data_IF_977254560691
#
_entry.id   IF_977254560691
#
_cell.length_a   1.000
_cell.length_b   1.000
_cell.length_c   1.000
_cell.angle_alpha   90.00
_cell.angle_beta   90.00
_cell.angle_gamma   90.00
#
_symmetry.space_group_name_H-M   'P 1'
#
loop_
_entity.id
_entity.type
_entity.pdbx_description
1 polymer ?
#
# COMPACT_ATOMS: atom_id res chain seq x y z
N UNK A 1 12.68 5.97 -3.21
CA UNK A 1 13.31 4.92 -3.52
C UNK A 1 11.91 4.41 -4.86
N UNK A 2 10.60 3.63 -4.58
CA UNK A 2 9.96 3.32 -5.31
C UNK A 2 9.54 4.02 -6.65
N UNK A 3 9.44 5.11 -6.69
CA UNK A 3 10.03 5.84 -8.38
C UNK A 3 10.92 6.17 -9.18
N UNK A 4 12.17 5.72 -8.57
CA UNK A 4 13.59 5.87 -9.19
C UNK A 4 13.84 4.50 -9.47
N UNK A 5 13.35 3.55 -9.19
CA UNK A 5 13.69 2.00 -9.16
C UNK A 5 12.88 1.51 -10.38
N UNK A 6 11.42 2.23 -10.40
CA UNK A 6 10.57 2.11 -11.58
C UNK A 6 10.80 2.55 -12.60
N UNK A 7 11.81 3.11 -12.91
CA UNK A 7 12.11 4.10 -14.11
C UNK A 7 12.98 3.25 -14.82
N UNK A 8 13.88 2.47 -13.92
CA UNK A 8 14.51 1.66 -14.74
C UNK A 8 13.81 0.17 -15.46
N UNK A 9 12.53 -0.13 -15.58
CA UNK A 9 11.61 -1.13 -16.34
C UNK A 9 11.54 -0.01 -17.81
N UNK A 10 11.67 1.51 -17.75
CA UNK A 10 11.46 2.23 -18.80
C UNK A 10 9.78 2.59 -19.04
N UNK A 11 9.66 2.63 -18.20
CA UNK A 11 8.01 3.09 -17.73
C UNK A 11 8.32 4.58 -17.80
N UNK A 12 6.72 4.92 -18.07
CA UNK A 12 6.14 6.39 -18.01
C UNK A 12 5.47 6.45 -16.70
N UNK A 13 6.37 7.74 -15.64
CA UNK A 13 5.91 7.61 -14.69
C UNK A 13 4.75 8.74 -13.93
N UNK A 14 4.12 8.38 -13.33
CA UNK A 14 3.19 9.61 -13.28
C UNK A 14 3.11 9.60 -11.61
N UNK A 15 3.06 10.93 -11.11
CA UNK A 15 3.49 10.85 -9.39
C UNK A 15 2.34 12.51 -9.27
N UNK A 16 1.44 11.63 -7.83
CA UNK A 16 0.46 12.11 -7.37
C UNK A 16 0.68 12.80 -5.75
N UNK A 17 1.38 13.51 -4.89
CA UNK A 17 1.49 13.38 -3.70
C UNK A 17 0.76 15.37 -3.18
N UNK A 18 0.87 15.35 -2.23
CA UNK A 18 0.17 16.90 -1.20
C UNK A 18 1.36 17.46 -1.39
N UNK A 19 2.92 16.68 -1.03
CA UNK A 19 4.21 17.61 -0.67
C UNK A 19 4.67 16.64 -1.92
N UNK A 20 4.97 17.86 -2.73
CA UNK A 20 5.86 17.69 -4.32
C UNK A 20 7.11 17.65 -3.60
N UNK A 21 8.34 16.35 -4.27
CA UNK A 21 9.71 16.72 -4.06
C UNK A 21 10.33 17.02 -5.31
N UNK A 22 11.14 17.95 -5.30
CA UNK A 22 12.43 17.70 -6.54
C UNK A 22 12.89 16.83 -7.03
N UNK A 23 13.38 16.07 -6.02
CA UNK A 23 14.10 14.85 -6.57
C UNK A 23 13.46 13.99 -7.73
N UNK A 24 12.03 14.06 -7.23
CA UNK A 24 11.04 12.97 -7.87
C UNK A 24 10.74 13.37 -9.63
N UNK A 25 11.18 14.99 -9.70
CA UNK A 25 10.76 15.34 -11.07
C UNK A 25 11.67 14.91 -11.84
N UNK A 26 12.82 14.17 -11.61
CA UNK A 26 13.96 13.43 -12.82
C UNK A 26 13.44 12.18 -13.14
N UNK A 27 12.51 11.50 -12.25
CA UNK A 27 11.75 10.27 -12.81
C UNK A 27 10.66 9.95 -13.06
N UNK A 28 9.48 11.36 -12.75
CA UNK A 28 8.12 11.15 -12.64
C UNK A 28 7.65 12.85 -12.96
N UNK A 29 6.44 12.63 -13.93
CA UNK A 29 5.64 13.91 -14.14
C UNK A 29 4.85 14.07 -12.98
N UNK A 30 4.68 14.98 -12.24
CA UNK A 30 3.72 15.26 -11.56
C UNK A 30 2.64 15.52 -11.57
N UNK A 31 1.48 15.07 -11.55
CA UNK A 31 0.26 15.73 -11.85
C UNK A 31 -0.83 16.62 -10.88
N UNK A 32 -1.86 16.85 -11.35
CA UNK A 32 -2.04 18.24 -10.00
C UNK A 32 -3.34 17.06 -9.45
N UNK A 33 -4.01 16.53 -9.99
CA UNK A 33 -5.24 15.58 -9.34
C UNK A 33 -5.23 14.18 -9.74
N UNK A 34 -5.54 13.04 -8.48
CA UNK A 34 -5.80 11.89 -8.74
C UNK A 34 -6.38 11.21 -9.56
N UNK A 35 -7.15 11.54 -10.00
CA UNK A 35 -8.19 11.77 -11.69
C UNK A 35 -7.10 11.28 -12.52
N UNK A 36 -6.04 11.97 -12.51
CA UNK A 36 -5.05 12.27 -13.93
C UNK A 36 -4.47 10.47 -13.72
N UNK A 37 -4.35 10.29 -12.32
CA UNK A 37 -3.60 8.46 -12.31
C UNK A 37 -4.66 7.54 -12.99
N UNK A 38 -5.74 7.50 -12.32
CA UNK A 38 -6.71 6.27 -12.36
C UNK A 38 -7.20 6.46 -14.13
N UNK A 39 -6.83 8.10 -14.89
CA UNK A 39 -6.84 7.48 -16.32
C UNK A 39 -6.03 7.75 -17.00
N UNK A 40 -4.64 7.94 -16.90
CA UNK A 40 -3.50 7.88 -17.66
C UNK A 40 -3.15 6.70 -17.48
N UNK A 41 -2.87 5.60 -16.29
CA UNK A 41 -1.84 4.76 -15.49
C UNK A 41 -2.64 3.55 -15.35
N UNK A 42 -1.84 2.40 -15.96
CA UNK A 42 -2.01 0.96 -16.26
C UNK A 42 -1.91 0.05 -15.35
N UNK A 43 -0.98 0.70 -14.42
CA UNK A 43 -0.83 0.54 -12.79
C UNK A 43 -0.47 1.25 -11.89
N UNK A 44 -1.33 1.21 -10.86
CA UNK A 44 -1.54 2.07 -9.72
C UNK A 44 -1.33 1.73 -8.53
N UNK A 45 -0.23 2.09 -7.36
CA UNK A 45 0.41 2.08 -6.60
C UNK A 45 0.34 2.91 -5.34
N UNK A 46 -0.39 2.55 -4.18
CA UNK A 46 -0.50 3.35 -3.29
C UNK A 46 0.93 3.31 -1.78
N UNK A 47 1.24 4.59 -1.74
CA UNK A 47 2.59 4.45 -0.61
C UNK A 47 1.97 5.37 0.51
N UNK A 48 0.63 5.88 0.81
CA UNK A 48 0.95 7.17 1.47
C UNK A 48 0.01 6.61 2.97
N UNK A 49 -0.02 7.22 3.75
CA UNK A 49 -0.65 6.51 4.86
C UNK A 49 -2.61 6.80 5.41
N UNK A 50 -2.67 5.99 5.50
CA UNK A 50 -4.56 6.02 6.06
C UNK A 50 -5.04 7.46 6.78
N UNK A 51 -5.61 8.52 6.46
CA UNK A 51 -6.18 9.03 7.04
C UNK A 51 -7.85 9.28 6.94
N UNK A 52 -8.63 9.72 7.73
CA UNK A 52 -10.18 9.64 7.57
C UNK A 52 -10.86 9.82 5.96
N UNK A 53 -9.73 11.46 5.65
CA UNK A 53 -10.15 12.05 4.53
C UNK A 53 -9.99 10.88 3.26
N UNK A 54 -8.71 9.70 3.02
CA UNK A 54 -8.28 9.10 1.64
C UNK A 54 -9.33 7.41 2.37
N UNK A 55 -9.93 7.54 3.36
CA UNK A 55 -10.47 5.97 3.86
C UNK A 55 -11.05 5.78 2.36
N UNK A 56 -11.17 4.68 2.00
CA UNK A 56 -11.77 4.16 0.67
C UNK A 56 -11.28 4.91 -0.93
N UNK A 57 -10.46 5.57 -0.90
CA UNK A 57 -10.06 6.26 -2.21
C UNK A 57 -9.80 5.75 -3.20
N UNK A 58 -9.93 4.56 -3.39
CA UNK A 58 -10.04 3.42 -4.22
C UNK A 58 -11.09 2.88 -4.10
N UNK A 59 -12.42 3.45 -4.19
CA UNK A 59 -14.03 2.89 -4.08
C UNK A 59 -14.13 2.46 -5.89
N UNK A 60 -15.65 2.24 -6.17
CA UNK A 60 -16.14 1.83 -7.20
C UNK A 60 -15.78 2.67 -8.52
N UNK A 61 -16.28 4.11 -7.79
CA UNK A 61 -16.32 5.00 -8.54
C UNK A 61 -15.01 5.65 -8.82
N UNK A 62 -13.77 5.70 -7.95
CA UNK A 62 -12.49 5.37 -8.48
C UNK A 62 -12.19 4.57 -9.63
N UNK A 63 -11.99 3.62 -9.44
CA UNK A 63 -12.50 1.94 -10.13
C UNK A 63 -12.70 2.05 -11.73
N UNK A 64 -13.94 2.98 -11.69
CA UNK A 64 -14.80 3.19 -13.04
C UNK A 64 -14.16 4.21 -13.88
N UNK A 65 -13.16 5.27 -13.17
CA UNK A 65 -12.35 6.07 -14.26
C UNK A 65 -10.97 5.65 -14.47
N UNK A 66 -10.74 4.37 -14.39
CA UNK A 66 -9.17 4.26 -14.18
C UNK A 66 -9.58 2.73 -16.06
N UNK A 67 -8.53 2.66 -16.30
CA UNK A 67 -8.41 2.10 -17.64
C UNK A 67 -8.72 0.36 -17.22
N UNK A 68 -9.41 -0.17 -18.14
CA UNK A 68 -9.71 -1.93 -18.07
C UNK A 68 -8.51 -2.11 -18.26
N UNK A 69 -8.61 -3.43 -17.11
CA UNK A 69 -7.22 -4.53 -16.67
C UNK A 69 -6.47 -3.48 -16.38
N UNK A 70 -6.83 -2.59 -15.33
CA UNK A 70 -5.75 -1.99 -14.60
C UNK A 70 -5.13 -2.71 -13.59
N UNK A 71 -3.97 -2.26 -13.14
CA UNK A 71 -3.27 -3.12 -11.84
C UNK A 71 -3.04 -2.58 -10.90
N UNK A 72 -3.61 -3.10 -9.58
CA UNK A 72 -3.65 -2.11 -8.50
C UNK A 72 -2.61 -2.81 -7.78
N UNK A 73 -1.62 -1.79 -7.09
CA UNK A 73 -0.99 -2.28 -5.89
C UNK A 73 -0.99 -1.42 -4.81
N UNK A 74 -1.21 -2.35 -3.08
CA UNK A 74 -1.32 -1.86 -2.16
C UNK A 74 -0.33 -1.83 -1.00
N UNK A 75 0.67 -1.86 -0.76
CA UNK A 75 1.60 -1.40 0.35
C UNK A 75 1.35 -0.85 1.23
N UNK A 76 0.56 -0.16 1.54
CA UNK A 76 0.79 0.81 2.40
C UNK A 76 -0.44 0.49 3.98
N UNK A 77 -1.77 0.88 3.32
CA UNK A 77 -2.58 0.50 4.61
C UNK A 77 -3.98 -0.31 3.67
N UNK A 78 -4.64 -0.94 4.13
CA UNK A 78 -5.72 -1.90 3.33
C UNK A 78 -7.30 -0.82 3.18
N UNK A 79 -7.83 -0.14 4.10
CA UNK A 79 -8.46 0.79 4.17
C UNK A 79 -8.25 2.21 3.37
N UNK A 80 -7.36 1.91 2.18
CA UNK A 80 -7.47 2.97 1.18
C UNK A 80 -8.12 2.19 -0.12
N UNK A 81 -8.35 1.09 -0.02
CA UNK A 81 -8.48 0.22 -1.17
C UNK A 81 -10.29 -0.56 -0.24
N UNK A 82 -11.40 -0.12 -0.76
CA UNK A 82 -12.97 -1.02 -0.85
C UNK A 82 -12.59 -2.27 -0.72
N UNK A 83 -12.22 -2.91 -0.32
CA UNK A 83 -12.05 -4.53 -0.60
C UNK A 83 -13.72 -5.31 -1.26
N UNK A 84 -14.73 -4.84 -0.78
CA UNK A 84 -15.82 -5.19 -1.88
C UNK A 84 -15.71 -4.63 -3.31
N UNK A 85 -15.61 -3.47 -3.49
CA UNK A 85 -15.44 -2.56 -4.81
C UNK A 85 -14.09 -3.57 -5.68
N UNK A 86 -13.15 -3.50 -4.92
CA UNK A 86 -12.04 -4.15 -5.88
C UNK A 86 -12.67 -5.80 -5.99
N UNK A 87 -12.96 -6.88 -5.37
CA UNK A 87 -13.49 -8.11 -5.49
C UNK A 87 -14.70 -7.70 -6.44
N UNK A 88 -15.48 -7.03 -6.98
CA UNK A 88 -16.44 -7.02 -7.80
C UNK A 88 -15.38 -6.20 -9.36
N UNK A 89 -14.75 -5.15 -9.07
CA UNK A 89 -13.52 -5.11 -9.85
C UNK A 89 -12.78 -6.13 -11.05
N UNK A 90 -12.47 -6.89 -10.10
CA UNK A 90 -11.93 -8.07 -10.22
C UNK A 90 -12.89 -8.80 -11.36
N UNK A 91 -14.04 -9.49 -10.82
CA UNK A 91 -14.78 -10.41 -11.29
C UNK A 91 -15.41 -10.13 -12.54
N UNK A 92 -15.57 -8.51 -12.72
CA UNK A 92 -15.69 -7.82 -13.83
C UNK A 92 -14.84 -7.62 -15.29
N UNK A 93 -13.39 -7.63 -14.75
CA UNK A 93 -12.43 -7.54 -15.65
C UNK A 93 -11.95 -6.39 -15.51
N UNK A 94 -12.54 -5.20 -14.73
CA UNK A 94 -12.11 -4.20 -14.83
C UNK A 94 -10.78 -3.84 -13.75
N UNK A 95 -10.10 -4.49 -13.30
CA UNK A 95 -9.08 -5.04 -12.53
C UNK A 95 -8.59 -5.90 -13.03
N UNK A 96 -7.59 -6.13 -13.59
CA UNK A 96 -6.96 -7.02 -14.24
C UNK A 96 -6.13 -7.74 -13.66
N UNK A 97 -5.55 -6.98 -12.27
CA UNK A 97 -4.70 -7.88 -11.58
C UNK A 97 -4.63 -6.82 -10.50
N UNK A 98 -4.01 -7.55 -8.94
CA UNK A 98 -3.88 -6.97 -8.02
C UNK A 98 -2.46 -7.28 -6.99
N UNK A 99 -2.05 -6.50 -6.08
CA UNK A 99 -1.05 -7.15 -5.38
C UNK A 99 -1.41 -6.74 -4.16
N UNK A 100 -1.38 -7.11 -2.85
CA UNK A 100 -1.98 -6.48 -1.59
C UNK A 100 -0.84 -6.81 -0.39
N UNK A 101 -0.13 -6.31 0.27
CA UNK A 101 0.56 -6.58 1.69
C UNK A 101 -0.44 -6.34 2.73
N UNK A 102 -1.36 -5.35 2.54
CA UNK A 102 -2.30 -5.17 3.26
C UNK A 102 -3.43 -5.36 2.66
N UNK A 103 -4.83 -5.38 3.79
CA UNK A 103 -5.85 -5.63 3.53
C UNK A 103 -7.04 -4.75 4.39
N UNK A 104 -7.99 -5.00 4.43
CA UNK A 104 -8.92 -4.01 5.55
C UNK A 104 -9.37 -4.95 6.64
N UNK A 105 -9.40 -4.39 7.73
CA UNK A 105 -9.64 -5.04 9.41
C UNK A 105 -8.57 -6.46 8.98
N UNK A 106 -6.95 -6.14 8.62
CA UNK A 106 -6.24 -7.45 9.13
C UNK A 106 -5.86 -7.43 10.73
N UNK A 107 -6.17 -6.35 11.47
CA UNK A 107 -6.29 -6.63 12.90
C UNK A 107 -6.30 -7.73 12.74
N UNK A 108 -5.03 -8.47 14.14
CA UNK A 108 -5.43 -9.80 14.82
C UNK A 108 -5.72 -10.99 13.68
N UNK A 109 -5.15 -10.66 11.93
CA UNK A 109 -4.88 -11.90 11.11
C UNK A 109 -3.85 -12.89 11.45
N UNK A 110 -2.45 -11.32 11.20
CA UNK A 110 -1.23 -12.08 10.39
C UNK A 110 -0.36 -11.82 12.60
N UNK A 111 0.41 -12.69 12.05
CA UNK A 111 1.51 -13.24 13.39
C UNK A 111 0.53 -13.89 14.71
N UNK A 112 -0.53 -14.25 14.38
CA UNK A 112 -1.39 -15.49 15.49
C UNK A 112 -1.37 -17.08 14.75
N UNK A 113 -0.65 -18.02 15.58
CA UNK A 113 -0.88 -19.05 15.24
C UNK A 113 -2.81 -19.37 14.81
N UNK A 114 -3.07 -19.76 13.80
CA UNK A 114 -4.72 -20.03 13.30
C UNK A 114 -4.00 -21.37 13.15
N UNK A 115 -3.70 -22.46 12.70
CA UNK A 115 -3.47 -23.55 12.04
C UNK A 115 -4.79 -24.74 12.30
N UNK A 116 -5.44 -23.98 13.70
CA UNK A 116 -6.65 -24.73 14.29
C UNK A 116 -8.05 -24.14 14.11
N UNK A 117 -7.63 -22.76 13.14
CA UNK A 117 -9.23 -21.60 13.12
C UNK A 117 -9.57 -21.61 11.65
N UNK A 118 -10.63 -21.93 11.15
CA UNK A 118 -11.10 -21.19 9.63
C UNK A 118 -11.17 -19.95 10.05
N UNK A 119 -9.61 -19.18 8.57
CA UNK A 119 -10.33 -18.11 8.17
C UNK A 119 -11.58 -17.21 8.29
N UNK A 120 -12.24 -16.61 9.35
CA UNK A 120 -13.26 -15.87 9.67
C UNK A 120 -13.69 -14.38 8.53
N UNK A 121 -11.92 -14.01 7.62
CA UNK A 121 -12.13 -12.90 6.92
C UNK A 121 -12.22 -13.71 5.23
N UNK A 122 -14.00 -13.66 5.04
CA UNK A 122 -14.50 -14.09 3.83
C UNK A 122 -14.01 -13.13 2.74
N UNK A 123 -13.95 -12.00 2.57
CA UNK A 123 -12.92 -11.43 1.40
C UNK A 123 -11.56 -11.71 1.02
N UNK A 124 -11.23 -11.86 2.16
CA UNK A 124 -9.33 -12.58 2.06
C UNK A 124 -9.94 -13.54 1.22
N UNK A 125 -10.45 -14.38 2.07
CA UNK A 125 -10.58 -15.74 0.95
C UNK A 125 -11.11 -15.53 -0.45
N UNK A 126 -11.86 -15.07 -1.00
CA UNK A 126 -12.23 -14.59 -1.92
C UNK A 126 -10.59 -13.84 -3.09
N UNK A 127 -10.55 -13.42 -2.67
CA UNK A 127 -9.09 -12.32 -2.80
C UNK A 127 -8.39 -13.42 -3.55
N UNK A 128 -7.73 -14.71 -2.11
CA UNK A 128 -6.96 -15.24 -2.56
C UNK A 128 -6.97 -16.48 -3.49
N UNK A 129 -8.60 -16.69 -3.92
CA UNK A 129 -9.00 -17.40 -4.74
C UNK A 129 -8.90 -17.04 -6.33
N UNK A 130 -8.55 -15.73 -7.03
CA UNK A 130 -8.27 -14.96 -8.19
C UNK A 130 -7.05 -15.32 -8.36
N UNK A 131 -6.72 -16.03 -9.41
CA UNK A 131 -5.43 -16.47 -10.20
C UNK A 131 -4.24 -15.14 -10.47
N UNK A 132 -5.11 -13.97 -10.44
CA UNK A 132 -4.27 -12.59 -10.83
C UNK A 132 -4.10 -11.89 -9.71
N UNK A 133 -4.37 -12.47 -8.43
CA UNK A 133 -4.21 -11.71 -7.28
C UNK A 133 -3.21 -12.37 -6.54
N UNK A 134 -1.96 -11.77 -6.02
CA UNK A 134 -1.02 -11.80 -5.07
C UNK A 134 -1.48 -11.29 -3.39
N UNK A 135 -1.46 -12.06 -2.50
CA UNK A 135 -1.52 -11.23 -1.27
C UNK A 135 0.13 -11.66 -0.22
N UNK A 136 0.60 -10.85 0.03
CA UNK A 136 1.35 -11.26 1.15
C UNK A 136 0.86 -10.70 2.86
N UNK A 137 1.43 -11.47 3.60
CA UNK A 137 0.90 -11.22 5.36
C UNK A 137 1.86 -9.54 5.51
N UNK A 138 1.54 -8.92 5.61
CA UNK A 138 1.79 -7.42 6.11
C UNK A 138 3.41 -7.52 6.08
N UNK A 139 4.17 -8.04 4.88
CA UNK A 139 5.54 -8.45 5.24
C UNK A 139 6.37 -7.54 4.23
N UNK A 140 6.19 -6.44 3.42
CA UNK A 140 6.72 -5.12 2.68
C UNK A 140 7.89 -4.72 3.48
N UNK A 141 7.64 -4.74 4.55
CA UNK A 141 8.85 -4.31 5.83
C UNK A 141 9.82 -5.15 5.80
N UNK A 142 9.31 -6.42 5.59
CA UNK A 142 10.09 -7.69 6.13
C UNK A 142 11.97 -7.73 5.55
N UNK A 143 12.66 -7.12 5.77
CA UNK A 143 14.11 -7.16 5.00
C UNK A 143 15.07 -7.05 6.23
N UNK A 144 16.63 -7.39 6.43
CA UNK A 144 17.02 -7.50 7.18
C UNK A 144 17.50 -6.32 8.29
N UNK A 145 18.33 -5.16 7.15
CA UNK A 145 18.28 -3.92 7.10
C UNK A 145 16.68 -3.66 8.21
N UNK A 146 15.60 -3.20 7.31
CA UNK A 146 14.60 -2.87 8.48
C UNK A 146 13.73 -3.01 9.85
N UNK A 147 14.18 -4.35 10.08
CA UNK A 147 14.13 -5.31 10.87
C UNK A 147 14.78 -4.58 11.83
N UNK A 148 16.68 -4.87 11.66
CA UNK A 148 17.63 -4.19 12.52
C UNK A 148 17.71 -2.43 12.99
N UNK A 149 17.18 -1.92 11.78
CA UNK A 149 16.74 -0.36 12.11
C UNK A 149 15.74 -0.62 13.31
N UNK A 150 14.50 -1.27 12.95
CA UNK A 150 13.42 -1.06 14.21
C UNK A 150 13.72 -1.79 15.30
N UNK A 151 14.59 -2.41 15.46
CA UNK A 151 15.12 -2.73 16.57
C UNK A 151 16.07 -2.05 17.60
N UNK A 152 16.94 -2.05 16.87
CA UNK A 152 18.25 -0.94 17.14
C UNK A 152 17.83 0.37 17.86
N UNK A 153 16.88 1.00 16.93
CA UNK A 153 16.46 2.40 17.52
C UNK A 153 15.58 2.52 18.34
N UNK A 154 14.35 1.06 18.30
CA UNK A 154 13.71 1.13 19.53
C UNK A 154 14.48 0.65 20.72
N UNK A 155 15.83 0.17 20.99
CA UNK A 155 16.60 -0.14 22.41
C UNK A 155 17.04 1.19 22.46
N UNK A 156 17.39 2.18 21.35
CA UNK A 156 18.40 3.34 21.65
C UNK A 156 17.22 4.33 22.49
N UNK A 157 15.96 4.23 21.57
CA UNK A 157 14.68 5.52 22.65
C UNK A 157 14.95 5.41 23.67
N UNK A 158 14.61 3.37 24.17
CA UNK A 158 14.39 3.58 26.07
C UNK A 158 15.34 3.88 26.26
N UNK A 159 16.70 3.91 25.81
CA UNK A 159 18.04 4.36 26.41
C UNK A 159 18.14 5.54 26.57
N UNK A 160 17.70 6.36 25.58
CA UNK A 160 17.34 8.37 25.48
C UNK A 160 16.58 8.61 26.32
N UNK A 161 15.25 7.99 26.53
CA UNK A 161 14.34 8.31 27.23
C UNK A 161 14.87 8.28 29.20
N UNK A 162 15.10 7.02 28.97
CA UNK A 162 15.77 6.51 30.78
C UNK A 162 16.79 7.61 30.93
N UNK A 163 17.99 7.85 30.51
CA UNK A 163 19.03 8.91 30.49
C UNK A 163 18.26 10.24 30.70
N UNK A 164 17.06 10.79 30.25
CA UNK A 164 16.64 12.13 29.86
C UNK A 164 17.30 12.82 28.73
N UNK A 165 18.03 12.32 27.80
CA UNK A 165 18.82 12.89 26.57
C UNK A 165 17.27 12.95 25.63
N UNK A 166 17.42 14.15 24.55
CA UNK A 166 16.74 14.07 23.32
C UNK A 166 16.64 13.01 22.60
N UNK A 167 15.39 12.28 22.33
CA UNK A 167 15.06 11.20 21.56
C UNK A 167 14.33 11.87 20.41
N UNK A 168 15.54 11.32 19.14
CA UNK A 168 14.89 12.26 17.66
C UNK A 168 13.77 11.48 16.64
N UNK A 169 13.41 10.33 17.83
CA UNK A 169 12.00 9.14 17.25
C UNK A 169 10.84 9.57 17.93
N UNK A 170 11.44 10.45 18.97
CA UNK A 170 9.67 10.39 20.23
C UNK A 170 8.41 11.07 18.98
N UNK A 171 7.67 10.65 19.32
CA UNK A 171 6.58 10.75 19.02
C UNK A 171 5.78 12.27 19.52
N UNK A 172 5.88 13.03 19.01
CA UNK A 172 5.09 13.95 19.64
C UNK A 172 3.61 14.59 19.25
#
# INVERSE_FOLDING_TARGET
MCIRDRSGFGCKIYAYDVYRSESVKEYADYVENVQEIYQKCDLITLHMPLFESNFHMIDEKAMAQMKDGVVLINTARGGLIDTKALIKGLETGKVGAVGLDVIEDEFGLYYKDLKSKCLSKHDLCILRSFPNVVVTPHMAFYTDQAVSDMVKNSILSCCLNERGEENPWEVK
#
